data_IF_700057346846
#
_entry.id   IF_700057346846
#
_cell.length_a   1.000
_cell.length_b   1.000
_cell.length_c   1.000
_cell.angle_alpha   90.00
_cell.angle_beta   90.00
_cell.angle_gamma   90.00
#
_symmetry.space_group_name_H-M   'P 1'
#
loop_
_entity.id
_entity.type
_entity.pdbx_description
1 polymer ?
#
# COMPACT_ATOMS: atom_id res chain seq x y z
N UNK A 1 -1.58 -20.86 3.06
CA UNK A 1 -2.48 -20.75 1.54
C UNK A 1 -2.59 -20.09 1.16
N UNK A 2 -2.69 -19.11 0.15
CA UNK A 2 -3.49 -17.87 -0.58
C UNK A 2 -4.46 -18.26 -1.49
N UNK A 3 -5.99 -18.09 -0.66
CA UNK A 3 -6.86 -18.73 -1.14
C UNK A 3 -7.13 -17.57 -2.40
N UNK A 4 -7.35 -16.18 -2.07
CA UNK A 4 -7.45 -15.43 -2.77
C UNK A 4 -6.42 -14.54 -3.89
N UNK A 5 -5.49 -14.22 -3.06
CA UNK A 5 -4.28 -14.15 -4.03
C UNK A 5 -3.57 -15.41 -4.54
N UNK A 6 -3.04 -15.67 -5.04
CA UNK A 6 -2.36 -16.54 -5.89
C UNK A 6 -0.97 -16.10 -6.29
N UNK A 7 0.30 -15.69 -5.08
CA UNK A 7 1.35 -15.19 -5.54
C UNK A 7 1.86 -16.27 -6.82
N UNK A 8 2.57 -16.13 -7.99
CA UNK A 8 3.52 -16.46 -8.73
C UNK A 8 4.75 -16.11 -8.48
N UNK A 9 5.48 -15.25 -8.05
CA UNK A 9 6.70 -15.14 -7.29
C UNK A 9 7.22 -15.74 -5.89
N UNK A 10 8.30 -16.27 -6.33
CA UNK A 10 8.76 -16.49 -5.31
C UNK A 10 9.86 -15.81 -4.20
N UNK A 11 9.75 -16.09 -2.96
CA UNK A 11 10.55 -15.07 -2.44
C UNK A 11 12.04 -15.30 -2.74
N UNK A 12 12.84 -15.95 -3.46
CA UNK A 12 14.14 -15.78 -3.98
C UNK A 12 13.90 -14.44 -5.44
N UNK A 13 13.02 -14.55 -5.63
CA UNK A 13 12.34 -13.58 -7.12
C UNK A 13 12.41 -12.45 -6.41
N UNK A 14 11.45 -11.87 -5.49
CA UNK A 14 11.34 -10.97 -4.57
C UNK A 14 12.56 -10.66 -4.28
N UNK A 15 13.94 -10.83 -3.48
CA UNK A 15 14.66 -10.91 -2.85
C UNK A 15 15.65 -10.37 -3.92
N UNK A 16 15.71 -11.11 -4.91
CA UNK A 16 16.41 -11.08 -6.17
C UNK A 16 16.32 -9.45 -6.76
N UNK A 17 14.89 -8.69 -6.64
CA UNK A 17 14.91 -7.69 -6.98
C UNK A 17 14.85 -6.67 -6.54
N UNK A 18 14.69 -6.86 -4.90
CA UNK A 18 15.38 -6.21 -3.70
C UNK A 18 16.74 -6.06 -3.81
N UNK A 19 18.25 -6.94 -4.06
CA UNK A 19 19.06 -6.38 -4.14
C UNK A 19 19.38 -5.50 -5.44
N UNK A 20 18.59 -5.48 -6.53
CA UNK A 20 18.77 -4.49 -7.58
C UNK A 20 17.90 -3.17 -7.43
N UNK A 21 17.31 -3.10 -6.59
CA UNK A 21 16.95 -1.80 -6.35
C UNK A 21 18.06 -0.60 -6.15
N UNK A 22 17.90 0.64 -7.72
CA UNK A 22 18.19 1.83 -7.61
C UNK A 22 17.20 2.85 -7.35
N UNK A 23 17.46 3.81 -6.59
CA UNK A 23 16.89 4.86 -6.64
C UNK A 23 17.00 5.83 -7.45
N UNK A 24 15.78 5.55 -8.22
CA UNK A 24 15.45 6.58 -9.42
C UNK A 24 15.02 7.91 -9.50
N UNK A 25 14.50 8.45 -8.19
CA UNK A 25 13.69 9.60 -7.79
C UNK A 25 12.14 9.18 -8.16
N UNK A 26 11.33 9.51 -7.55
CA UNK A 26 9.96 9.80 -8.07
C UNK A 26 9.55 10.97 -7.64
N UNK A 27 8.04 11.41 -8.01
CA UNK A 27 7.84 12.75 -7.77
C UNK A 27 6.81 12.36 -6.32
N UNK A 28 6.18 11.14 -5.90
CA UNK A 28 5.79 10.97 -4.83
C UNK A 28 6.57 11.22 -3.75
N UNK A 29 8.10 10.37 -3.25
CA UNK A 29 8.79 10.82 -2.79
C UNK A 29 9.28 12.03 -1.77
N UNK A 30 8.67 13.13 -2.66
CA UNK A 30 8.22 14.68 -1.77
C UNK A 30 7.20 14.07 -1.04
N UNK A 31 6.13 14.08 -1.50
CA UNK A 31 5.32 14.34 -0.84
C UNK A 31 4.83 13.22 0.34
N UNK A 32 5.50 11.69 0.35
CA UNK A 32 5.25 11.13 1.05
C UNK A 32 6.17 11.23 2.46
N UNK A 33 6.86 11.76 2.97
CA UNK A 33 7.15 12.05 3.99
C UNK A 33 6.19 13.29 4.80
N UNK A 34 5.76 13.88 4.40
CA UNK A 34 4.75 15.17 4.86
C UNK A 34 3.67 14.27 5.19
N UNK A 35 2.76 13.79 4.13
CA UNK A 35 1.71 12.43 4.66
C UNK A 35 1.82 12.09 5.94
N UNK A 36 3.23 10.95 6.02
CA UNK A 36 3.09 9.95 7.14
C UNK A 36 3.85 11.37 8.57
N UNK A 37 4.26 12.84 8.15
CA UNK A 37 4.73 13.40 9.51
C UNK A 37 2.79 13.91 9.88
N UNK A 38 2.17 14.35 8.43
CA UNK A 38 0.83 14.75 9.41
C UNK A 38 0.47 13.62 10.12
N UNK A 39 -0.02 12.21 9.83
CA UNK A 39 -0.38 11.29 10.71
C UNK A 39 0.52 10.78 12.33
N UNK A 40 1.49 11.07 11.89
CA UNK A 40 2.56 11.19 13.36
C UNK A 40 2.15 11.86 14.03
N UNK A 41 1.93 13.37 13.80
CA UNK A 41 2.00 14.07 14.39
C UNK A 41 0.63 13.96 15.12
N UNK A 42 -0.38 13.29 14.94
CA UNK A 42 -1.77 13.34 15.58
C UNK A 42 -1.62 12.20 17.04
N UNK A 43 -1.49 13.22 18.15
CA UNK A 43 -1.55 12.35 19.26
C UNK A 43 -2.88 11.65 19.38
N UNK A 44 -4.02 12.33 19.86
CA UNK A 44 -5.50 11.74 19.70
C UNK A 44 -5.69 11.21 19.17
N UNK A 45 -6.88 10.21 19.16
CA UNK A 45 -8.01 9.77 18.14
C UNK A 45 -8.23 10.95 16.93
N UNK A 46 -8.32 9.95 15.84
CA UNK A 46 -8.57 10.72 14.47
C UNK A 46 -9.90 11.04 14.69
N UNK A 47 -10.19 12.09 13.76
CA UNK A 47 -11.49 12.77 13.96
C UNK A 47 -11.88 12.64 12.50
N UNK A 48 -13.50 13.24 12.12
CA UNK A 48 -13.25 12.91 10.66
C UNK A 48 -12.73 14.07 9.68
N UNK A 49 -12.13 15.32 10.39
CA UNK A 49 -11.50 16.49 9.77
C UNK A 49 -10.13 15.81 9.35
N UNK A 50 -9.75 14.91 10.01
CA UNK A 50 -8.37 13.94 9.75
C UNK A 50 -8.59 13.03 8.73
N UNK A 51 -9.75 12.74 8.86
CA UNK A 51 -9.94 11.30 7.62
C UNK A 51 -9.74 12.17 6.15
N UNK A 52 -10.91 13.02 6.53
CA UNK A 52 -10.92 14.36 4.94
C UNK A 52 -9.98 14.69 4.34
N UNK A 53 -9.01 14.98 5.27
CA UNK A 53 -7.54 15.48 4.94
C UNK A 53 -6.73 14.37 4.48
N UNK A 54 -6.31 13.24 4.74
CA UNK A 54 -6.11 12.27 4.90
C UNK A 54 -6.59 11.45 3.34
N UNK A 55 -7.71 11.02 3.56
CA UNK A 55 -7.77 10.44 2.00
C UNK A 55 -7.74 11.42 0.56
N UNK A 56 -7.94 12.82 1.40
CA UNK A 56 -7.32 13.91 -0.21
C UNK A 56 -6.05 13.43 -0.01
N UNK A 57 -5.39 13.40 0.79
CA UNK A 57 -3.57 13.37 0.32
C UNK A 57 -3.40 12.07 -0.43
N UNK A 58 -4.45 11.04 -0.74
CA UNK A 58 -4.11 9.83 -1.32
C UNK A 58 -4.92 10.10 -2.91
N UNK A 59 -5.88 10.44 -2.95
CA UNK A 59 -6.38 11.15 -4.16
C UNK A 59 -5.23 11.81 -4.85
N UNK A 60 -4.71 12.69 -4.50
CA UNK A 60 -3.54 13.67 -4.73
C UNK A 60 -2.64 12.57 -5.63
N UNK A 61 -2.60 11.15 -5.23
CA UNK A 61 -1.49 10.84 -5.99
C UNK A 61 -1.78 9.52 -7.31
N UNK A 62 -3.59 9.76 -7.14
CA UNK A 62 -4.50 9.22 -7.97
C UNK A 62 -5.31 10.18 -9.31
N UNK A 63 -5.56 9.84 -10.77
CA UNK A 63 -5.91 10.09 -11.24
C UNK A 63 -7.35 10.46 -11.06
N UNK A 64 -8.00 10.18 -10.43
CA UNK A 64 -9.35 9.70 -9.91
C UNK A 64 -9.65 10.81 -9.12
N UNK A 65 -10.99 12.08 -9.45
CA UNK A 65 -11.70 12.76 -8.11
C UNK A 65 -11.86 11.82 -7.23
N UNK A 66 -11.94 12.26 -6.00
CA UNK A 66 -12.27 11.41 -5.05
C UNK A 66 -13.73 11.96 -4.77
N UNK A 67 -14.97 10.53 -4.61
CA UNK A 67 -16.05 10.63 -4.06
C UNK A 67 -16.34 10.02 -2.79
N UNK A 68 -17.17 10.31 -2.11
CA UNK A 68 -17.75 10.07 -0.69
C UNK A 68 -19.02 9.04 -1.15
N UNK A 69 -18.53 7.85 -1.55
CA UNK A 69 -19.85 7.14 -1.78
C UNK A 69 -20.70 5.91 -0.64
N UNK A 70 -20.27 6.45 0.63
CA UNK A 70 -21.15 7.03 1.88
C UNK A 70 -21.40 7.71 2.80
N UNK A 71 -22.17 7.79 4.02
CA UNK A 71 -21.99 8.65 5.22
C UNK A 71 -21.81 7.89 6.07
N UNK A 72 -20.95 7.06 5.99
CA UNK A 72 -20.50 6.20 7.21
C UNK A 72 -19.41 6.85 7.87
N UNK A 73 -19.19 8.08 7.86
CA UNK A 73 -17.69 8.75 8.66
C UNK A 73 -17.22 8.43 10.18
N UNK A 74 -18.73 8.13 10.99
CA UNK A 74 -18.13 7.92 12.46
C UNK A 74 -17.75 6.45 12.00
N UNK A 75 -18.45 5.88 11.56
CA UNK A 75 -18.11 4.32 11.61
C UNK A 75 -16.15 3.63 10.59
N UNK A 76 -16.01 4.63 9.60
CA UNK A 76 -15.17 4.73 9.29
C UNK A 76 -14.08 5.58 10.22
N UNK A 77 -14.36 6.30 10.99
CA UNK A 77 -13.26 7.16 12.21
C UNK A 77 -12.55 6.09 13.00
N UNK A 78 -13.68 5.20 13.37
CA UNK A 78 -13.71 4.31 14.42
C UNK A 78 -12.47 2.82 13.97
N UNK A 79 -12.57 2.58 12.78
CA UNK A 79 -12.14 1.73 11.62
C UNK A 79 -10.63 2.58 11.68
N UNK A 80 -10.42 3.92 11.50
CA UNK A 80 -8.76 4.22 11.31
C UNK A 80 -8.26 4.35 12.60
N UNK A 81 -9.07 4.61 13.69
CA UNK A 81 -8.39 4.81 15.22
C UNK A 81 -7.90 3.33 15.91
N UNK A 82 -8.85 2.54 15.20
CA UNK A 82 -7.94 0.49 15.37
C UNK A 82 -6.59 0.43 14.67
N UNK A 83 -7.13 0.93 13.44
CA UNK A 83 -5.73 0.59 12.53
C UNK A 83 -4.56 1.58 13.16
N UNK A 84 -4.96 2.84 13.27
CA UNK A 84 -3.70 3.69 14.13
C UNK A 84 -3.22 2.96 14.92
N UNK A 85 -4.17 2.41 16.01
CA UNK A 85 -3.25 1.71 17.60
C UNK A 85 -2.98 -0.01 16.20
N UNK A 86 -2.89 -0.65 15.59
CA UNK A 86 -2.03 -1.11 15.05
C UNK A 86 -2.84 -2.66 15.40
N UNK A 87 -3.90 -2.60 15.43
CA UNK A 87 -5.24 -3.47 14.91
C UNK A 87 -5.15 -4.07 13.73
N UNK A 88 -5.52 -5.30 13.73
CA UNK A 88 -5.56 -6.26 12.03
C UNK A 88 -7.19 -5.49 11.59
N UNK A 89 -7.49 -5.21 10.70
CA UNK A 89 -9.11 -5.01 10.42
C UNK A 89 -9.86 -6.21 9.98
N UNK A 90 -10.67 -6.04 9.56
CA UNK A 90 -11.85 -7.64 9.26
C UNK A 90 -12.04 -7.35 7.46
N UNK A 91 -12.74 -8.08 6.85
CA UNK A 91 -12.71 -7.52 5.36
C UNK A 91 -14.33 -6.64 5.17
N UNK A 92 -14.86 -6.79 6.72
CA UNK A 92 -16.31 -5.96 6.79
C UNK A 92 -15.77 -4.49 6.85
N UNK A 93 -14.81 -4.33 7.81
CA UNK A 93 -14.25 -3.04 8.00
C UNK A 93 -13.69 -2.34 6.74
N UNK A 94 -12.46 -2.98 6.19
CA UNK A 94 -12.11 -2.69 4.53
C UNK A 94 -13.35 -2.55 3.55
N UNK A 95 -14.54 -3.11 3.85
CA UNK A 95 -15.66 -2.93 3.00
C UNK A 95 -16.29 -1.47 3.19
N UNK A 96 -16.42 -1.15 4.69
CA UNK A 96 -17.15 -0.43 5.10
C UNK A 96 -16.35 0.98 4.59
N UNK A 97 -14.48 0.77 4.66
CA UNK A 97 -14.10 1.54 4.46
C UNK A 97 -14.11 2.26 3.07
N UNK A 98 -13.64 1.10 1.98
CA UNK A 98 -13.75 1.23 0.36
C UNK A 98 -14.69 1.83 0.04
N UNK A 99 -16.04 1.86 0.60
CA UNK A 99 -17.61 2.02 0.11
C UNK A 99 -17.66 3.85 -0.03
N UNK A 100 -17.15 4.25 1.45
CA UNK A 100 -16.74 5.62 1.90
C UNK A 100 -15.85 6.09 0.36
N UNK A 101 -14.93 5.01 0.20
CA UNK A 101 -13.88 6.10 -0.41
C UNK A 101 -13.62 5.98 -1.65
N UNK A 102 -14.81 6.37 -2.61
CA UNK A 102 -14.92 6.07 -3.94
C UNK A 102 -14.89 4.56 -4.36
N UNK A 103 -15.34 3.53 -3.45
CA UNK A 103 -15.37 2.13 -3.70
C UNK A 103 -14.21 1.27 -4.09
N UNK A 104 -13.01 2.17 -3.79
CA UNK A 104 -11.68 1.90 -3.85
C UNK A 104 -11.05 1.07 -3.30
N UNK A 105 -10.41 0.32 -2.89
CA UNK A 105 -9.30 -0.12 -2.03
C UNK A 105 -8.35 0.19 -2.55
N UNK A 106 -7.90 0.78 -3.05
CA UNK A 106 -6.14 1.30 -3.59
C UNK A 106 -6.14 2.38 -2.88
N UNK A 107 -7.43 3.74 -2.76
CA UNK A 107 -7.52 4.63 -2.21
C UNK A 107 -7.24 4.43 -0.46
N UNK A 108 -8.04 3.39 0.19
CA UNK A 108 -8.50 2.81 1.32
C UNK A 108 -6.78 2.17 1.87
N UNK A 109 -6.41 1.61 0.77
CA UNK A 109 -4.73 0.98 1.57
C UNK A 109 -3.68 1.85 1.66
N UNK A 110 -3.98 3.10 0.83
CA UNK A 110 -3.03 4.60 1.12
C UNK A 110 -3.29 4.86 1.70
N UNK A 111 -4.69 5.49 2.32
CA UNK A 111 -4.59 5.90 3.57
C UNK A 111 -4.47 5.16 4.91
N UNK A 112 -4.30 3.62 5.01
CA UNK A 112 -4.59 3.08 5.83
C UNK A 112 -3.13 2.92 5.96
N UNK A 113 -2.05 2.93 4.87
CA UNK A 113 -0.60 3.25 4.88
C UNK A 113 -0.11 4.12 5.86
N UNK A 114 -0.35 5.48 5.24
CA UNK A 114 -0.29 7.20 6.02
C UNK A 114 -0.69 6.84 7.57
N UNK A 115 -1.38 6.19 7.69
CA UNK A 115 -1.69 6.18 9.32
C UNK A 115 -1.46 5.47 9.62
N UNK A 116 -0.70 4.07 9.57
CA UNK A 116 0.52 3.32 10.19
C UNK A 116 0.68 2.26 9.24
N UNK A 117 1.95 2.55 8.55
CA UNK A 117 3.17 2.29 7.86
C UNK A 117 3.81 0.91 7.91
N UNK A 118 3.45 0.77 9.39
CA UNK A 118 4.06 -0.61 9.87
C UNK A 118 3.12 -1.92 9.86
N UNK A 119 1.83 -1.73 9.55
CA UNK A 119 1.18 -2.56 9.53
C UNK A 119 0.57 -2.33 8.20
N UNK A 120 0.16 -1.86 7.35
CA UNK A 120 -0.49 -1.43 5.95
C UNK A 120 0.05 -1.28 5.11
N UNK A 121 0.69 -1.94 4.29
CA UNK A 121 1.20 -1.79 2.90
C UNK A 121 0.22 -1.42 1.64
N UNK A 122 0.60 -0.64 1.13
CA UNK A 122 -0.28 -0.02 -0.08
C UNK A 122 -0.78 -1.04 -1.24
N UNK A 123 -1.72 -0.87 -1.64
CA UNK A 123 -2.26 -2.14 -2.65
C UNK A 123 -2.80 -1.25 -3.43
N UNK A 124 -1.90 -1.55 -4.82
CA UNK A 124 -1.40 -1.04 -6.07
C UNK A 124 -1.91 -2.13 -6.99
N UNK A 125 -2.45 -1.48 -8.68
CA UNK A 125 -2.46 -2.37 -9.76
C UNK A 125 -0.94 -2.73 -10.02
N UNK A 126 -0.04 -2.22 -9.97
CA UNK A 126 1.36 -2.95 -10.35
C UNK A 126 1.69 -4.12 -9.10
N UNK A 127 1.63 -3.45 -8.07
CA UNK A 127 1.54 -4.47 -6.99
C UNK A 127 0.77 -5.94 -6.85
N UNK A 128 -0.65 -6.02 -7.54
CA UNK A 128 -1.09 -7.00 -8.09
C UNK A 128 -0.62 -7.49 -9.06
N UNK A 129 -0.48 -7.05 -10.00
CA UNK A 129 0.63 -7.17 -11.35
C UNK A 129 1.67 -7.99 -11.26
N UNK A 130 2.74 -7.63 -10.25
CA UNK A 130 3.85 -8.18 -9.44
C UNK A 130 3.56 -9.52 -9.09
N UNK A 131 2.67 -9.43 -7.94
CA UNK A 131 2.32 -10.37 -7.27
C UNK A 131 1.67 -11.84 -8.67
N UNK A 132 0.56 -11.57 -9.11
CA UNK A 132 -0.27 -12.18 -9.67
C UNK A 132 0.24 -12.37 -10.98
N UNK A 133 0.85 -11.94 -11.61
CA UNK A 133 1.24 -12.01 -13.27
C UNK A 133 0.18 -11.54 -14.53
N UNK A 134 -0.81 -11.40 -13.36
CA UNK A 134 -2.07 -10.71 -14.26
C UNK A 134 -2.82 -9.17 -14.03
N UNK A 135 -3.02 -8.87 -15.37
CA UNK A 135 -4.16 -7.77 -14.88
C UNK A 135 -4.63 -7.08 -13.96
N UNK A 136 -4.61 -5.76 -13.46
CA UNK A 136 -5.12 -5.59 -12.42
C UNK A 136 -6.84 -4.56 -12.93
N UNK A 137 -7.63 -5.90 -13.15
CA UNK A 137 -9.27 -5.40 -13.24
C UNK A 137 -9.63 -4.60 -11.85
N UNK A 138 -10.92 -3.80 -11.97
CA UNK A 138 -11.38 -3.29 -10.57
C UNK A 138 -11.91 -4.19 -9.82
N UNK A 139 -12.56 -5.77 -10.15
CA UNK A 139 -13.08 -6.66 -9.30
C UNK A 139 -12.41 -7.27 -8.46
N UNK A 140 -10.69 -7.43 -9.06
CA UNK A 140 -9.83 -8.14 -8.80
C UNK A 140 -9.43 -6.98 -7.32
N UNK A 141 -8.87 -6.15 -7.35
CA UNK A 141 -7.70 -5.04 -7.32
C UNK A 141 -9.01 -5.17 -5.72
N UNK A 142 -10.33 -4.54 -5.89
CA UNK A 142 -11.50 -4.24 -4.75
C UNK A 142 -11.73 -5.44 -3.98
N UNK A 143 -10.89 -6.74 -4.23
CA UNK A 143 -11.04 -7.95 -2.81
C UNK A 143 -10.48 -7.22 -2.01
N UNK A 144 -11.16 -7.05 -0.46
CA UNK A 144 -10.59 -6.91 0.62
C UNK A 144 -9.93 -8.06 0.96
N UNK A 145 -10.23 -9.02 0.89
CA UNK A 145 -9.81 -11.08 0.90
C UNK A 145 -8.31 -10.73 0.48
N UNK A 146 -8.33 -10.87 -0.92
CA UNK A 146 -6.57 -10.91 -1.19
C UNK A 146 -5.70 -9.54 -1.05
N UNK A 147 -6.56 -8.23 -0.44
CA UNK A 147 -5.45 -7.16 0.39
C UNK A 147 -5.04 -7.94 1.39
N UNK A 148 -6.22 -8.13 2.30
CA UNK A 148 -5.09 -8.71 4.08
C UNK A 148 -4.37 -10.11 3.65
N UNK A 149 -4.71 -11.18 2.57
CA UNK A 149 -3.94 -12.02 2.00
C UNK A 149 -2.11 -11.09 1.60
N UNK A 150 -2.62 -10.24 1.15
CA UNK A 150 -1.03 -9.34 0.65
C UNK A 150 -0.58 -9.13 1.87
N UNK A 151 -1.50 -8.26 3.28
CA UNK A 151 -0.64 -7.92 4.35
C UNK A 151 -0.02 -8.80 4.71
N UNK A 152 -0.40 -10.10 5.07
CA UNK A 152 -0.40 -11.62 5.63
C UNK A 152 1.19 -12.12 4.72
N UNK A 153 1.17 -11.75 3.64
CA UNK A 153 2.52 -12.14 2.47
C UNK A 153 3.57 -11.17 2.64
N UNK A 154 3.06 -9.38 3.07
CA UNK A 154 4.31 -8.85 3.54
C UNK A 154 4.85 -8.90 4.73
N UNK A 155 4.29 -9.52 6.00
CA UNK A 155 4.15 -9.92 7.59
C UNK A 155 5.26 -11.27 7.28
N UNK A 156 5.19 -11.88 6.85
CA UNK A 156 5.54 -13.22 6.03
C UNK A 156 7.07 -12.83 5.67
N UNK A 157 7.21 -11.81 4.65
CA UNK A 157 8.87 -11.49 3.77
C UNK A 157 9.84 -10.63 4.69
N UNK A 158 9.05 -9.92 5.66
CA UNK A 158 9.55 -9.24 5.93
C UNK A 158 10.41 -9.43 7.31
N UNK A 159 9.43 -10.47 7.69
CA UNK A 159 10.23 -11.22 9.40
C UNK A 159 11.32 -12.02 9.04
N UNK A 160 11.79 -12.31 7.67
CA UNK A 160 13.31 -13.14 6.89
C UNK A 160 14.40 -12.46 7.64
N UNK A 161 15.21 -13.24 8.33
CA UNK A 161 16.66 -12.44 8.21
C UNK A 161 17.33 -11.97 7.07
N UNK A 162 16.88 -13.28 6.06
CA UNK A 162 17.52 -11.95 4.64
C UNK A 162 17.07 -10.97 4.45
N UNK A 163 15.59 -10.46 4.33
CA UNK A 163 15.19 -9.43 4.51
C UNK A 163 15.62 -8.41 5.15
N UNK A 164 15.74 -8.20 6.09
CA UNK A 164 16.70 -7.37 7.38
C UNK A 164 17.48 -6.50 6.73
N UNK A 165 18.66 -7.44 6.18
CA UNK A 165 19.67 -6.87 5.71
C UNK A 165 19.30 -6.17 4.29
N UNK A 166 18.50 -6.65 3.48
CA UNK A 166 18.04 -6.22 2.34
C UNK A 166 17.35 -4.67 2.87
N UNK A 167 16.09 -4.71 3.48
CA UNK A 167 15.83 -3.37 3.97
C UNK A 167 16.85 -2.36 4.10
N UNK A 168 17.50 -2.53 5.21
CA UNK A 168 18.84 -1.94 5.83
C UNK A 168 19.63 -1.42 4.38
N UNK A 169 19.57 -1.86 2.98
CA UNK A 169 20.70 -1.47 2.39
C UNK A 169 19.56 -0.72 1.36
N UNK A 170 18.23 -0.88 0.98
CA UNK A 170 17.52 -0.19 0.38
C UNK A 170 17.31 1.39 1.52
N UNK A 171 16.78 1.11 2.52
CA UNK A 171 17.01 2.58 3.44
C UNK A 171 18.28 3.27 3.05
N UNK A 172 19.41 3.06 2.72
CA UNK A 172 20.42 3.53 2.54
C UNK A 172 20.22 4.24 1.40
N UNK A 173 20.29 3.32 0.51
CA UNK A 173 20.11 3.68 -0.91
C UNK A 173 19.31 5.14 -0.98
N UNK A 174 18.36 5.24 -0.53
CA UNK A 174 16.92 6.37 -0.62
C UNK A 174 17.39 7.34 -0.05
N UNK A 175 18.46 7.33 1.26
CA UNK A 175 18.98 8.73 2.05
C UNK A 175 18.00 8.46 3.47
N UNK A 176 16.76 7.52 3.34
CA UNK A 176 15.94 7.76 4.78
C UNK A 176 15.08 6.68 5.24
N UNK A 177 15.01 6.47 6.40
CA UNK A 177 14.12 5.22 6.89
C UNK A 177 13.11 5.49 6.36
N UNK A 178 12.82 4.01 5.77
CA UNK A 178 11.56 3.72 5.72
C UNK A 178 10.68 2.48 6.26
N UNK A 179 9.36 2.01 6.95
CA UNK A 179 9.39 0.38 7.32
C UNK A 179 9.20 -0.48 5.99
N UNK A 180 9.47 -1.78 6.78
CA UNK A 180 9.59 -3.08 5.69
C UNK A 180 8.63 -3.07 5.31
N UNK A 181 6.93 -2.83 5.42
CA UNK A 181 5.88 -2.55 4.19
C UNK A 181 5.94 -1.73 3.68
N UNK A 182 6.15 -0.59 3.69
CA UNK A 182 6.88 0.55 2.70
C UNK A 182 7.70 -0.28 1.45
N UNK A 183 9.06 -0.87 2.19
CA UNK A 183 10.36 -1.07 1.27
C UNK A 183 9.48 -2.42 0.39
N UNK A 184 9.14 -3.26 1.16
CA UNK A 184 8.67 -4.26 0.61
C UNK A 184 7.43 -4.71 -0.59
N UNK A 185 6.69 -3.46 -0.20
CA UNK A 185 5.56 -2.92 -1.33
C UNK A 185 5.98 -2.08 -2.42
N UNK A 186 7.25 -1.14 -1.93
CA UNK A 186 7.73 -0.87 -3.32
C UNK A 186 8.81 -1.02 -4.42
N UNK A 187 8.72 -2.29 -3.71
CA UNK A 187 9.93 -2.94 -4.65
C UNK A 187 8.56 -3.89 -5.34
N UNK A 188 7.85 -4.45 -5.08
CA UNK A 188 6.72 -4.75 -5.89
C UNK A 188 6.10 -3.90 -6.88
N UNK A 189 5.60 -2.61 -6.59
CA UNK A 189 5.30 -1.84 -7.31
C UNK A 189 6.12 -1.09 -8.45
N UNK A 190 7.25 -1.10 -8.11
CA UNK A 190 8.75 -0.52 -8.90
C UNK A 190 8.72 -1.27 -10.03
N UNK A 191 8.57 -3.17 -10.22
CA UNK A 191 8.90 -4.30 -10.79
C UNK A 191 7.50 -4.65 -11.33
N UNK A 192 6.29 -3.85 -11.02
CA UNK A 192 4.88 -4.79 -11.21
C UNK A 192 4.88 -3.35 -12.42
N UNK A 193 5.49 -2.85 -13.31
CA UNK A 193 4.89 -2.07 -14.26
C UNK A 193 4.47 -3.10 -15.23
N UNK A 194 4.09 -1.56 -16.53
CA UNK A 194 3.72 -3.04 -17.84
C UNK A 194 5.04 -2.76 -18.20
N UNK A 195 5.71 -3.86 -19.10
CA UNK A 195 6.79 -3.89 -19.64
C UNK A 195 6.33 -2.60 -20.95
N UNK A 196 7.31 -1.78 -21.35
CA UNK A 196 7.04 -0.82 -22.62
C UNK A 196 7.49 -1.69 -23.78
N UNK A 197 6.40 -1.77 -23.80
CA UNK A 197 6.61 -2.30 -25.73
C UNK A 197 7.78 -1.63 -26.44
N UNK A 198 8.69 -1.86 -26.72
CA UNK A 198 10.18 -1.54 -27.71
C UNK A 198 8.98 -1.26 -28.66
N UNK A 199 8.20 -0.28 -29.51
CA UNK A 199 8.52 -0.25 -30.45
C UNK A 199 9.72 -0.06 -31.45
N UNK A 200 10.10 -1.65 -32.20
CA UNK A 200 10.55 -1.60 -32.93
C UNK A 200 10.14 -0.34 -34.14
N UNK A 201 10.81 0.68 -34.14
CA UNK A 201 10.40 1.55 -35.49
C UNK A 201 10.92 1.36 -36.56
N UNK A 202 9.65 0.55 -37.89
CA UNK A 202 9.83 0.64 -39.18
C UNK A 202 9.67 1.64 -40.21
#
# INVERSE_FOLDING_TARGET
MYKYLKPVISIDVFLNDCRHYENKGQTYDVSYPEFLKYFDNIKDDLTKHNLIIGINFTYGWMPTILDFCSEDFDKAVEILNRAKDGNPLTVDQLIILKKLFNNSLVGTSKLLHFINPNKFAIWDSRVYRYLTGKEAYNHRIGSCEAYLEFLSFCEYLTQTDEYEVIHNSICQKMGYSITKFRSAEMIMYLNGGKQEKICCDN
#
